data_IF_719412651594
#
_entry.id   IF_719412651594
#
_cell.length_a   1.000
_cell.length_b   1.000
_cell.length_c   1.000
_cell.angle_alpha   90.00
_cell.angle_beta   90.00
_cell.angle_gamma   90.00
#
_symmetry.space_group_name_H-M   'P 1'
#
loop_
_entity.id
_entity.type
_entity.pdbx_description
1 polymer ?
#
# COMPACT_ATOMS: atom_id res chain seq x y z
N UNK A 1 8.75 -7.25 21.04
CA UNK A 1 10.41 -6.30 21.19
C UNK A 1 9.81 -4.98 20.62
N UNK A 2 9.24 -4.79 19.61
CA UNK A 2 8.79 -3.48 19.59
C UNK A 2 8.15 -2.49 20.56
N UNK A 3 6.83 -3.02 21.36
CA UNK A 3 6.50 -2.67 22.05
C UNK A 3 7.11 -1.82 23.10
N UNK A 4 8.20 -2.60 23.76
CA UNK A 4 9.22 -1.79 24.31
C UNK A 4 10.30 -0.95 24.30
N UNK A 5 10.33 -0.74 22.95
CA UNK A 5 11.45 0.43 22.73
C UNK A 5 10.65 1.49 22.23
N UNK A 6 9.20 1.48 22.23
CA UNK A 6 7.90 2.56 21.82
C UNK A 6 7.79 3.50 23.59
N UNK A 7 7.52 2.00 24.35
CA UNK A 7 7.64 2.91 26.11
C UNK A 7 8.69 3.63 26.36
N UNK A 8 10.28 3.54 26.00
CA UNK A 8 11.34 3.97 26.61
C UNK A 8 11.04 5.26 26.06
N UNK A 9 11.00 5.54 24.64
CA UNK A 9 11.07 6.65 24.05
C UNK A 9 9.82 7.82 24.14
N UNK A 10 8.51 7.38 24.95
CA UNK A 10 7.71 8.25 25.57
C UNK A 10 8.29 8.63 26.93
N UNK A 11 9.00 7.86 27.72
CA UNK A 11 9.58 8.45 28.91
C UNK A 11 10.40 9.58 28.60
N UNK A 12 11.54 9.63 27.73
CA UNK A 12 12.27 10.63 27.48
C UNK A 12 11.98 12.10 26.85
N UNK A 13 10.76 12.52 26.34
CA UNK A 13 10.48 13.52 25.52
C UNK A 13 9.12 13.51 25.89
N UNK A 14 8.56 14.34 26.42
CA UNK A 14 7.19 15.12 26.44
C UNK A 14 6.76 15.07 25.59
N UNK A 15 7.55 15.33 24.21
CA UNK A 15 6.46 15.73 22.94
C UNK A 15 6.41 14.11 21.99
N UNK A 16 6.93 13.12 22.98
CA UNK A 16 7.22 11.96 22.27
C UNK A 16 5.60 11.18 22.23
N UNK A 17 4.94 11.49 23.36
CA UNK A 17 3.24 11.10 23.43
C UNK A 17 2.76 11.88 22.13
N UNK A 18 3.06 12.54 21.53
CA UNK A 18 2.24 13.44 20.41
C UNK A 18 2.36 12.76 18.78
N UNK A 19 3.79 12.27 18.90
CA UNK A 19 3.96 11.67 18.08
C UNK A 19 3.88 9.81 17.86
N UNK A 20 3.90 8.97 18.67
CA UNK A 20 3.13 8.08 18.97
C UNK A 20 1.51 8.16 18.73
N UNK A 21 1.06 7.69 17.75
CA UNK A 21 -0.49 7.19 17.78
C UNK A 21 -0.71 6.10 19.04
N UNK A 22 -1.60 6.63 19.44
CA UNK A 22 -2.32 5.54 20.50
C UNK A 22 -2.75 3.93 19.78
N UNK A 23 -1.63 3.09 19.15
CA UNK A 23 -1.97 2.40 18.73
C UNK A 23 -2.80 0.90 19.17
N UNK A 24 -3.96 1.19 20.76
CA UNK A 24 -4.54 0.54 21.44
C UNK A 24 -5.90 0.93 20.79
N UNK A 25 -6.14 2.24 20.61
CA UNK A 25 -7.43 2.88 19.96
C UNK A 25 -7.47 3.07 18.40
N UNK A 26 -6.25 2.56 17.73
CA UNK A 26 -6.62 2.60 16.46
C UNK A 26 -7.13 1.65 15.60
N UNK A 27 -8.39 1.29 15.29
CA UNK A 27 -8.67 0.54 14.25
C UNK A 27 -8.24 0.53 13.17
N UNK A 28 -7.09 0.79 12.84
CA UNK A 28 -6.49 0.72 11.48
C UNK A 28 -6.55 -0.52 10.10
N UNK A 29 -7.68 -1.53 10.48
CA UNK A 29 -7.87 -2.75 9.90
C UNK A 29 -8.65 -2.08 8.51
N UNK A 30 -8.43 -3.65 7.33
CA UNK A 30 -9.22 -3.14 6.20
C UNK A 30 -10.47 -2.83 6.18
N UNK A 31 -11.30 -3.09 7.27
CA UNK A 31 -12.82 -2.62 7.00
C UNK A 31 -12.66 -0.92 7.02
N UNK A 32 -11.94 -0.54 7.97
CA UNK A 32 -12.00 1.12 8.41
C UNK A 32 -11.41 1.76 6.86
N UNK A 33 -10.63 0.89 6.23
CA UNK A 33 -9.97 1.80 4.53
C UNK A 33 -11.55 1.89 4.30
N UNK A 34 -12.37 0.49 3.54
CA UNK A 34 -13.13 0.74 2.63
C UNK A 34 -14.02 1.08 3.08
N UNK A 35 -14.45 1.35 4.50
CA UNK A 35 -15.90 2.61 4.66
C UNK A 35 -15.03 3.58 4.28
N UNK A 36 -13.87 4.59 4.88
CA UNK A 36 -13.76 5.50 4.27
C UNK A 36 -13.58 6.12 3.15
N UNK A 37 -13.04 4.84 1.76
CA UNK A 37 -13.11 5.18 0.53
C UNK A 37 -14.80 5.47 0.13
N UNK A 38 -15.59 4.56 0.60
CA UNK A 38 -17.06 4.72 0.75
C UNK A 38 -17.53 5.85 1.49
N UNK A 39 -17.20 6.49 2.21
CA UNK A 39 -17.87 7.98 2.79
C UNK A 39 -16.80 8.79 2.29
N UNK A 40 -15.59 8.77 1.13
CA UNK A 40 -14.70 9.73 0.88
C UNK A 40 -16.00 10.05 -0.75
N UNK A 41 -16.46 8.51 -1.11
CA UNK A 41 -16.74 8.66 -2.73
C UNK A 41 -17.83 9.18 -2.34
N UNK A 42 -18.93 9.02 -1.61
CA UNK A 42 -20.27 9.65 -1.30
C UNK A 42 -20.02 11.01 -0.71
N UNK A 43 -19.34 11.43 -0.46
CA UNK A 43 -19.74 13.08 0.17
C UNK A 43 -18.36 14.03 -0.63
N UNK A 44 -17.13 13.78 -1.48
CA UNK A 44 -16.92 13.90 -2.36
C UNK A 44 -17.17 14.24 -4.01
N UNK A 45 -16.86 15.31 -4.55
CA UNK A 45 -17.04 15.65 -5.65
C UNK A 45 -15.65 15.94 -6.69
N UNK A 46 -15.05 15.10 -5.89
CA UNK A 46 -13.17 15.12 -6.76
C UNK A 46 -13.33 13.06 -6.80
N UNK A 47 -12.53 13.09 -7.55
CA UNK A 47 -11.94 11.55 -7.73
C UNK A 47 -11.31 11.03 -6.75
N UNK A 48 -11.70 9.50 -5.92
CA UNK A 48 -11.02 9.12 -5.03
C UNK A 48 -10.40 7.98 -5.29
N UNK A 49 -8.52 8.13 -5.02
CA UNK A 49 -8.00 7.35 -5.55
C UNK A 49 -7.11 6.58 -4.30
N UNK A 50 -7.62 5.28 -4.37
CA UNK A 50 -7.46 4.35 -2.83
C UNK A 50 -5.81 3.76 -3.19
N UNK A 51 -5.09 4.05 -2.20
CA UNK A 51 -3.72 3.62 -1.96
C UNK A 51 -3.77 2.79 -0.98
N UNK A 52 -2.94 1.24 -1.59
CA UNK A 52 -2.84 0.08 -1.02
C UNK A 52 -1.09 -0.17 -0.89
N UNK A 53 -1.07 -1.12 0.46
CA UNK A 53 0.21 -1.78 0.81
C UNK A 53 -0.23 -3.48 0.88
N UNK A 54 0.53 -3.84 0.40
CA UNK A 54 0.62 -5.41 0.58
C UNK A 54 1.64 -6.41 0.74
N UNK A 55 1.06 -7.27 1.69
CA UNK A 55 2.46 -8.34 1.71
C UNK A 55 2.48 -9.41 1.08
N UNK A 56 1.58 -10.24 0.40
CA UNK A 56 1.39 -10.84 -0.63
C UNK A 56 0.79 -11.36 -1.72
N UNK A 57 0.93 -11.49 -2.86
CA UNK A 57 0.49 -11.42 -4.20
C UNK A 57 -1.45 -11.78 -4.04
N UNK A 58 -1.84 -12.68 -3.20
CA UNK A 58 -3.46 -13.01 -2.87
C UNK A 58 -4.03 -11.96 -2.15
N UNK A 59 -2.96 -11.10 -1.51
CA UNK A 59 -3.63 -10.32 -0.68
C UNK A 59 -4.15 -9.26 -1.08
N UNK A 60 -3.05 -8.84 -2.46
CA UNK A 60 -2.91 -7.31 -2.75
C UNK A 60 -4.27 -7.38 -3.96
N UNK A 61 -4.62 -8.36 -4.73
CA UNK A 61 -5.40 -8.88 -5.52
C UNK A 61 -7.16 -8.46 -4.76
N UNK A 62 -7.34 -9.45 -3.76
CA UNK A 62 -8.11 -9.70 -3.18
C UNK A 62 -8.72 -7.96 -2.89
N UNK A 63 -7.45 -7.10 -2.36
CA UNK A 63 -7.52 -6.11 -1.89
C UNK A 63 -7.74 -4.27 -2.56
N UNK A 64 -7.51 -4.86 -3.72
CA UNK A 64 -7.62 -4.04 -4.77
C UNK A 64 -9.35 -4.29 -5.23
N UNK A 65 -10.01 -5.42 -5.52
CA UNK A 65 -11.06 -5.39 -5.55
C UNK A 65 -11.92 -4.78 -4.70
N UNK A 66 -11.87 -5.31 -3.23
CA UNK A 66 -12.53 -4.61 -2.45
C UNK A 66 -12.40 -3.10 -2.45
N UNK A 67 -11.24 -2.42 -2.60
CA UNK A 67 -11.30 -1.13 -2.61
C UNK A 67 -12.13 -0.52 -3.89
N UNK A 68 -11.97 -0.82 -5.21
CA UNK A 68 -12.86 -0.89 -6.24
C UNK A 68 -14.37 -1.08 -6.09
N UNK A 69 -14.76 -2.13 -5.22
CA UNK A 69 -16.33 -1.98 -4.91
C UNK A 69 -16.44 -1.16 -4.08
N UNK A 70 -16.00 -1.06 -3.18
CA UNK A 70 -16.47 0.59 -2.47
C UNK A 70 -16.07 1.52 -3.14
N UNK A 71 -16.04 1.41 -4.19
CA UNK A 71 -16.15 2.53 -5.34
C UNK A 71 -15.02 3.67 -5.62
N UNK A 72 -13.75 3.50 -4.89
CA UNK A 72 -12.77 4.17 -5.47
C UNK A 72 -12.89 4.02 -7.32
N UNK A 73 -12.46 5.03 -7.25
CA UNK A 73 -12.20 5.80 -8.78
C UNK A 73 -10.65 5.09 -9.48
N UNK A 74 -10.18 5.01 -8.31
CA UNK A 74 -8.81 4.43 -9.53
C UNK A 74 -7.34 3.65 -8.23
N UNK A 75 -6.87 2.92 -8.45
CA UNK A 75 -5.89 2.28 -7.52
C UNK A 75 -4.73 3.09 -7.50
N UNK A 76 -3.96 3.01 -6.14
CA UNK A 76 -2.38 3.70 -6.24
C UNK A 76 -1.80 1.85 -5.54
N UNK A 77 -0.95 1.32 -6.32
CA UNK A 77 -0.44 0.09 -5.56
C UNK A 77 1.10 0.84 -5.29
N UNK A 78 1.57 0.68 -3.98
CA UNK A 78 3.06 1.23 -3.39
C UNK A 78 3.72 0.05 -3.60
N UNK A 79 4.69 -0.19 -4.15
CA UNK A 79 5.52 -1.44 -4.60
C UNK A 79 6.88 -1.09 -4.20
N UNK A 80 6.86 -1.00 -2.71
CA UNK A 80 8.25 -0.37 -1.91
C UNK A 80 8.97 -1.56 -0.76
N UNK A 81 9.37 -2.47 -2.06
CA UNK A 81 9.89 -3.89 -1.46
C UNK A 81 11.18 -3.90 -1.34
N UNK A 82 11.40 -4.12 0.35
CA UNK A 82 13.23 -4.04 0.73
C UNK A 82 13.80 -5.30 0.15
N UNK A 83 14.03 -5.51 -0.54
CA UNK A 83 15.01 -6.90 -0.93
C UNK A 83 15.87 -7.25 0.18
N UNK A 84 16.16 -8.36 0.90
CA UNK A 84 16.79 -8.66 1.66
C UNK A 84 17.40 -10.56 1.63
N UNK A 85 16.79 -10.57 0.36
CA UNK A 85 17.44 -11.43 -0.46
C UNK A 85 18.73 -11.24 -1.02
N UNK A 86 20.20 -12.32 -0.36
CA UNK A 86 20.98 -11.58 -1.34
C UNK A 86 21.51 -12.75 -2.48
N UNK A 87 20.38 -13.78 -2.51
CA UNK A 87 20.32 -14.30 -4.10
C UNK A 87 19.26 -13.71 -4.77
N UNK A 88 18.40 -13.03 -4.75
CA UNK A 88 17.61 -12.31 -5.77
C UNK A 88 18.70 -11.60 -6.74
N UNK A 89 18.02 -11.34 -8.38
CA UNK A 89 18.31 -10.44 -8.91
C UNK A 89 17.48 -9.33 -8.76
N UNK A 90 17.95 -8.15 -9.80
CA UNK A 90 17.34 -7.30 -10.34
C UNK A 90 16.17 -7.39 -10.96
N UNK A 91 16.70 -8.52 -11.73
CA UNK A 91 15.31 -9.02 -12.72
C UNK A 91 14.28 -9.67 -11.98
N UNK A 92 14.92 -10.48 -10.67
CA UNK A 92 13.67 -11.39 -9.93
C UNK A 92 12.81 -10.34 -9.13
N UNK A 93 13.36 -9.46 -9.05
CA UNK A 93 12.50 -8.14 -8.18
C UNK A 93 11.52 -7.61 -9.06
N UNK A 94 11.99 -7.30 -10.46
CA UNK A 94 11.32 -6.55 -11.58
C UNK A 94 9.99 -7.54 -11.70
N UNK A 95 10.56 -8.91 -11.88
CA UNK A 95 9.50 -9.76 -12.37
C UNK A 95 8.45 -9.72 -11.59
N UNK A 96 8.63 -9.96 -10.82
CA UNK A 96 7.40 -9.83 -9.61
C UNK A 96 6.30 -8.94 -9.25
N UNK A 97 7.50 -7.79 -9.51
CA UNK A 97 6.44 -6.63 -9.95
C UNK A 97 5.50 -6.74 -10.45
N UNK A 98 6.02 -6.74 -12.18
CA UNK A 98 4.77 -7.29 -13.30
C UNK A 98 3.86 -7.81 -12.78
N UNK A 99 4.33 -9.48 -12.62
CA UNK A 99 3.24 -10.30 -12.52
C UNK A 99 2.16 -9.88 -11.56
N UNK A 100 2.53 -9.02 -10.27
CA UNK A 100 1.69 -8.14 -9.20
C UNK A 100 0.63 -7.32 -9.98
N UNK A 101 1.43 -6.72 -10.87
CA UNK A 101 0.38 -5.78 -11.46
C UNK A 101 -0.54 -6.20 -12.75
N UNK A 102 0.07 -7.02 -13.04
CA UNK A 102 -0.93 -7.73 -14.26
C UNK A 102 -1.90 -8.97 -13.44
N UNK A 103 -1.97 -9.22 -12.53
CA UNK A 103 -2.75 -10.12 -11.30
C UNK A 103 -3.97 -8.77 -11.12
N UNK A 104 -3.41 -7.78 -10.32
CA UNK A 104 -4.41 -6.44 -9.90
C UNK A 104 -5.24 -6.11 -10.98
N UNK A 105 -4.61 -5.75 -12.48
CA UNK A 105 -5.26 -5.21 -13.51
C UNK A 105 -6.32 -6.64 -14.45
N UNK A 106 -6.08 -7.44 -14.31
CA UNK A 106 -6.75 -8.79 -14.82
C UNK A 106 -8.33 -8.37 -13.59
N UNK A 107 -7.71 -8.34 -12.29
CA UNK A 107 -9.50 -8.48 -11.55
C UNK A 107 -9.96 -6.92 -11.42
N UNK A 108 -9.53 -6.19 -11.80
CA UNK A 108 -10.04 -4.44 -11.58
C UNK A 108 -10.39 -3.64 -13.02
N UNK A 109 -11.29 -2.86 -13.10
CA UNK A 109 -11.93 -2.62 -14.20
C UNK A 109 -11.55 -1.08 -14.00
N UNK A 110 -11.49 -0.37 -12.71
CA UNK A 110 -10.76 1.35 -12.95
C UNK A 110 -9.00 1.43 -12.95
N UNK A 111 -8.72 2.27 -13.34
CA UNK A 111 -7.34 3.05 -13.80
C UNK A 111 -6.45 2.67 -12.51
N UNK A 112 -5.36 1.94 -12.52
CA UNK A 112 -4.06 1.52 -11.26
C UNK A 112 -2.78 2.39 -11.90
N UNK A 113 -2.35 2.91 -10.97
CA UNK A 113 -0.94 3.46 -11.19
C UNK A 113 -0.11 2.79 -9.75
N UNK A 114 0.96 2.70 -10.36
CA UNK A 114 2.10 1.81 -9.50
C UNK A 114 3.08 3.11 -9.10
N UNK A 115 3.08 3.25 -7.80
CA UNK A 115 4.01 3.42 -7.14
C UNK A 115 5.36 3.14 -6.97
N UNK A 116 6.59 3.13 -7.13
CA UNK A 116 8.02 2.47 -7.06
C UNK A 116 9.18 3.36 -6.58
N UNK A 117 9.44 2.53 -6.01
CA UNK A 117 11.00 3.24 -5.24
C UNK A 117 11.67 3.76 -6.42
N UNK A 118 12.93 4.83 -6.25
CA UNK A 118 14.08 5.09 -7.30
C UNK A 118 14.85 3.75 -7.60
N UNK A 119 15.15 2.93 -7.17
CA UNK A 119 16.27 1.92 -7.50
C UNK A 119 15.67 0.83 -8.14
N UNK A 120 15.61 1.62 -9.23
CA UNK A 120 15.27 0.69 -10.68
C UNK A 120 16.73 0.55 -11.38
N UNK A 121 16.85 -0.84 -12.17
CA UNK A 121 17.73 -1.00 -12.82
C UNK A 121 17.30 0.05 -14.35
N UNK A 122 16.32 0.50 -14.78
CA UNK A 122 16.11 1.18 -15.75
C UNK A 122 14.56 1.62 -16.10
N UNK A 123 14.32 2.37 -15.10
CA UNK A 123 13.01 3.12 -14.95
C UNK A 123 12.09 3.47 -16.12
N UNK A 124 13.07 3.67 -17.65
CA UNK A 124 12.55 4.40 -18.31
C UNK A 124 12.02 3.04 -19.39
N UNK A 125 12.62 1.83 -19.30
CA UNK A 125 12.14 0.78 -19.60
C UNK A 125 11.19 -0.26 -19.27
N UNK A 126 10.65 0.38 -18.25
CA UNK A 126 10.21 -1.12 -17.47
C UNK A 126 8.95 -0.39 -18.35
N UNK A 127 7.97 -1.23 -18.61
CA UNK A 127 6.96 -0.92 -19.72
C UNK A 127 5.48 -0.66 -19.32
N UNK A 128 4.99 0.83 -19.42
CA UNK A 128 3.83 0.75 -19.02
C UNK A 128 2.58 -0.26 -20.09
N UNK A 129 2.81 -0.92 -19.78
CA UNK A 129 1.12 -1.75 -20.21
C UNK A 129 0.03 -1.30 -19.99
#
# INVERSE_FOLDING_TARGET
AVSFAAERGADQFGEALSFLPDLGASDTGPSRHLALVEAARDRLSVPVIASLNGVSPGGWVRYARNLADAGAHALELNLYDIVVDVHATAADVENRYLELVEEVRAEVQIPVAVKLSPFFTAFAISRCC
#
